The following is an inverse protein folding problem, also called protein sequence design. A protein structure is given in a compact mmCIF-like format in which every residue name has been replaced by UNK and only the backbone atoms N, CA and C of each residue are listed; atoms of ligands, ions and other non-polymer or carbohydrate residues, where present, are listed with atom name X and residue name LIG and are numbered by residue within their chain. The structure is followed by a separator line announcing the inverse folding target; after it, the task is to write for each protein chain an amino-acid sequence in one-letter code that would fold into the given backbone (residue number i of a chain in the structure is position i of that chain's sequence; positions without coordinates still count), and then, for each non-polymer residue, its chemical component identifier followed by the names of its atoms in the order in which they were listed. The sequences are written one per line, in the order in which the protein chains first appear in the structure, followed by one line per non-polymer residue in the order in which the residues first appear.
data_IF_555737912375
#
_entry.id   IF_555737912375
#
_cell.length_a   1.000
_cell.length_b   1.000
_cell.length_c   1.000
_cell.angle_alpha   90.00
_cell.angle_beta   90.00
_cell.angle_gamma   90.00
#
_symmetry.space_group_name_H-M   'P 1'
#
loop_
_entity.id
_entity.type
_entity.pdbx_description
1 polymer ?
#
# COMPACT_ATOMS: atom_id res chain seq x y z
N UNK A 1 12.84 17.86 -18.83
CA UNK A 1 11.86 16.74 -18.79
C UNK A 1 12.86 15.64 -17.59
N UNK A 2 12.05 15.33 -16.28
CA UNK A 2 13.37 14.65 -15.71
C UNK A 2 13.44 13.37 -15.88
N UNK A 3 14.24 12.53 -16.55
CA UNK A 3 14.80 11.73 -16.61
C UNK A 3 14.30 10.62 -15.56
N UNK A 4 12.86 10.33 -15.12
CA UNK A 4 13.22 9.46 -14.06
C UNK A 4 12.92 7.76 -14.52
N UNK A 5 14.29 7.18 -13.10
CA UNK A 5 14.50 5.81 -13.35
C UNK A 5 13.34 4.76 -14.27
N UNK A 6 13.63 3.80 -15.15
CA UNK A 6 12.51 3.36 -15.30
C UNK A 6 11.52 2.08 -14.94
N UNK A 7 12.66 1.70 -13.38
CA UNK A 7 11.85 1.06 -12.51
C UNK A 7 10.53 1.95 -11.86
N UNK A 8 11.00 3.35 -11.81
CA UNK A 8 9.96 4.28 -11.28
C UNK A 8 8.58 4.86 -12.56
N UNK A 9 9.11 4.74 -13.50
CA UNK A 9 8.24 4.96 -14.75
C UNK A 9 7.35 4.27 -15.40
N UNK A 10 7.94 2.62 -14.82
CA UNK A 10 7.18 1.53 -15.33
C UNK A 10 6.74 1.23 -13.61
N UNK A 11 6.41 1.52 -12.92
CA UNK A 11 6.36 1.12 -11.45
C UNK A 11 4.72 0.71 -11.75
N UNK A 12 3.97 -0.27 -11.37
CA UNK A 12 3.26 -0.97 -12.04
C UNK A 12 2.15 -0.29 -10.95
N UNK A 13 0.62 0.40 -11.45
CA UNK A 13 -0.17 1.70 -11.00
C UNK A 13 -1.57 0.59 -10.44
N UNK A 14 -1.99 -0.48 -10.55
CA UNK A 14 -3.25 -1.45 -10.37
C UNK A 14 -2.49 -2.89 -10.55
N UNK A 15 -3.14 -3.42 -9.45
CA UNK A 15 -3.08 -5.10 -9.54
C UNK A 15 -2.70 -5.78 -10.85
N UNK A 16 -3.53 -5.32 -11.83
CA UNK A 16 -3.53 -5.87 -13.15
C UNK A 16 -2.14 -5.65 -13.83
N UNK A 17 -1.29 -4.49 -13.70
CA UNK A 17 -0.21 -4.36 -14.23
C UNK A 17 1.05 -5.11 -13.52
N UNK A 18 0.70 -6.04 -12.15
CA UNK A 18 1.88 -7.03 -11.67
C UNK A 18 1.22 -7.86 -12.75
N UNK A 19 3.02 -8.69 -12.96
CA UNK A 19 3.01 -9.77 -13.62
C UNK A 19 4.14 -10.57 -12.58
N UNK A 20 3.67 -12.03 -12.64
CA UNK A 20 4.36 -13.24 -12.07
C UNK A 20 4.17 -13.49 -10.64
N UNK A 21 3.13 -12.81 -10.28
CA UNK A 21 2.38 -12.90 -9.08
C UNK A 21 0.97 -13.66 -8.81
N UNK A 22 0.35 -14.00 -9.45
CA UNK A 22 -1.26 -14.43 -10.21
C UNK A 22 -2.01 -14.55 -8.72
N UNK A 23 -1.28 -15.61 -7.84
CA UNK A 23 -2.23 -15.76 -7.07
C UNK A 23 -2.18 -14.82 -5.81
N UNK A 24 -1.24 -13.73 -5.49
CA UNK A 24 -0.90 -12.88 -4.78
C UNK A 24 -2.12 -12.13 -5.29
N UNK A 25 -2.28 -11.83 -6.26
CA UNK A 25 -2.70 -10.62 -7.48
C UNK A 25 -4.10 -10.99 -6.94
N UNK A 26 -4.94 -12.58 -7.09
CA UNK A 26 -6.08 -12.64 -7.29
C UNK A 26 -6.19 -12.79 -5.63
N UNK A 27 -5.94 -13.14 -4.62
CA UNK A 27 -6.52 -12.32 -2.90
C UNK A 27 -6.28 -10.96 -3.15
N UNK A 28 -5.31 -10.21 -3.15
CA UNK A 28 -5.38 -8.94 -2.95
C UNK A 28 -7.05 -8.38 -4.00
N UNK A 29 -7.35 -8.73 -4.67
CA UNK A 29 -8.82 -8.13 -5.86
C UNK A 29 -9.99 -8.72 -4.89
N UNK A 30 -9.59 -9.98 -4.55
CA UNK A 30 -10.68 -10.57 -3.49
C UNK A 30 -10.97 -9.43 -2.42
N UNK A 31 -9.57 -9.15 -1.69
CA UNK A 31 -9.73 -8.16 -0.91
C UNK A 31 -10.24 -6.87 -0.98
N UNK A 32 -9.72 -6.73 -2.24
CA UNK A 32 -10.41 -4.76 -2.97
C UNK A 32 -12.05 -5.30 -3.05
N UNK A 33 -12.65 -6.38 -4.07
CA UNK A 33 -14.18 -6.47 -4.30
C UNK A 33 -14.88 -6.24 -3.08
N UNK A 34 -14.36 -7.51 -1.64
CA UNK A 34 -15.01 -7.72 -0.32
C UNK A 34 -14.71 -6.48 0.18
N UNK A 35 -14.15 -5.05 0.08
CA UNK A 35 -13.86 -4.01 1.23
C UNK A 35 -13.03 -4.60 2.53
N UNK A 36 -12.22 -5.79 2.60
CA UNK A 36 -12.17 -6.29 3.99
C UNK A 36 -10.97 -7.01 3.43
N UNK A 37 -10.02 -6.47 4.82
CA UNK A 37 -8.01 -6.92 4.35
C UNK A 37 -7.82 -6.87 5.94
N UNK A 38 -7.14 -8.16 5.99
CA UNK A 38 -6.10 -8.53 7.24
C UNK A 38 -4.92 -7.90 7.38
N UNK A 39 -4.86 -7.72 8.66
CA UNK A 39 -3.51 -7.32 8.61
C UNK A 39 -2.30 -8.58 7.97
N UNK A 40 -1.78 -8.01 6.82
CA UNK A 40 -0.36 -8.71 5.99
C UNK A 40 1.17 -8.47 6.27
N UNK A 41 1.75 -9.93 6.04
CA UNK A 41 3.43 -9.88 6.24
C UNK A 41 3.66 -10.15 4.67
N UNK A 42 4.69 -9.21 3.78
CA UNK A 42 4.52 -9.57 2.55
C UNK A 42 6.29 -10.11 2.56
N UNK A 43 6.13 -11.42 2.26
CA UNK A 43 7.84 -11.64 2.74
C UNK A 43 8.44 -12.52 0.96
N UNK A 44 9.91 -11.91 0.44
CA UNK A 44 10.35 -12.45 -0.38
C UNK A 44 11.88 -11.60 -0.79
N UNK A 45 12.65 -12.15 -1.66
CA UNK A 45 13.31 -11.60 -2.29
C UNK A 45 13.35 -9.63 -2.52
N UNK A 46 14.37 -9.34 -2.73
CA UNK A 46 14.53 -7.46 -2.81
C UNK A 46 14.00 -7.68 -4.52
N UNK A 47 13.14 -6.01 -5.15
CA UNK A 47 12.99 -6.33 -5.89
C UNK A 47 11.27 -7.01 -6.85
N UNK A 48 11.09 -8.11 -5.75
CA UNK A 48 9.79 -8.92 -6.35
C UNK A 48 8.57 -8.08 -6.57
N UNK A 49 8.33 -6.96 -6.30
CA UNK A 49 6.78 -6.31 -5.94
C UNK A 49 6.54 -5.83 -4.81
N UNK A 50 6.88 -6.40 -3.57
CA UNK A 50 6.24 -6.34 -2.32
C UNK A 50 5.09 -4.89 -2.30
N UNK A 51 6.12 -3.89 -2.45
CA UNK A 51 5.64 -2.34 -1.94
C UNK A 51 5.01 -2.25 -2.44
N UNK A 52 5.48 -2.38 -4.25
CA UNK A 52 4.35 -1.95 -4.86
C UNK A 52 3.12 -2.80 -5.41
N UNK A 53 3.10 -4.19 -5.08
CA UNK A 53 1.24 -4.50 -4.71
C UNK A 53 0.68 -4.10 -3.66
N UNK A 54 0.78 -3.74 -2.65
CA UNK A 54 -0.02 -2.66 -1.39
C UNK A 54 -0.08 -1.30 -2.22
N UNK A 55 0.72 -0.55 -2.59
CA UNK A 55 0.57 0.63 -3.74
C UNK A 55 -0.76 0.30 -4.93
N UNK A 56 -0.37 -0.30 -5.41
CA UNK A 56 -1.37 -0.94 -6.16
C UNK A 56 -2.91 -0.83 -5.67
N UNK A 57 -3.01 -1.95 -4.91
CA UNK A 57 -3.78 -2.47 -4.05
C UNK A 57 -4.70 -1.58 -3.75
N UNK A 58 -3.85 -0.24 -3.19
CA UNK A 58 -4.46 0.64 -2.63
C UNK A 58 -5.24 2.07 -3.35
N UNK A 59 -4.67 1.97 -5.03
CA UNK A 59 -4.92 2.67 -5.67
C UNK A 59 -6.52 2.04 -6.06
N UNK A 60 -6.32 0.77 -6.73
CA UNK A 60 -7.71 0.13 -7.22
C UNK A 60 -8.76 0.20 -5.82
N UNK A 61 -8.11 0.34 -4.44
CA UNK A 61 -9.28 0.02 -3.36
C UNK A 61 -9.60 1.71 -3.08
N UNK A 62 -8.69 2.66 -3.25
CA UNK A 62 -9.23 4.15 -2.73
C UNK A 62 -9.40 5.15 -4.10
N UNK A 63 -8.97 4.92 -5.27
CA UNK A 63 -8.89 5.64 -5.90
C UNK A 63 -7.95 6.51 -6.46
N UNK A 64 -8.15 8.02 -7.14
CA UNK A 64 -6.93 8.67 -7.45
C UNK A 64 -6.46 9.46 -5.83
N UNK A 65 -6.89 9.47 -5.14
CA UNK A 65 -7.33 9.70 -2.91
C UNK A 65 -6.30 8.55 -2.78
N UNK A 66 -5.92 7.77 -3.08
CA UNK A 66 -5.20 6.37 -2.23
C UNK A 66 -4.26 7.18 -1.37
N UNK A 67 -3.81 8.26 -1.68
CA UNK A 67 -2.45 8.94 -0.88
C UNK A 67 -2.95 9.16 0.88
N UNK A 68 -4.61 9.56 0.45
CA UNK A 68 -4.83 10.20 1.56
C UNK A 68 -5.35 9.07 2.50
N UNK A 69 -5.24 7.88 2.26
CA UNK A 69 -5.74 6.62 3.24
C UNK A 69 -4.55 6.05 3.60
N UNK A 70 -3.38 5.91 2.96
CA UNK A 70 -1.86 5.50 3.43
C UNK A 70 -1.26 6.34 4.09
N UNK A 71 -0.40 5.63 5.19
CA UNK A 71 0.94 5.97 5.77
C UNK A 71 1.78 5.25 5.29
N UNK A 72 3.16 5.51 4.58
CA UNK A 72 4.37 4.48 4.28
C UNK A 72 5.40 4.82 5.28
N UNK A 73 5.55 4.00 6.01
CA UNK A 73 6.87 4.10 6.99
C UNK A 73 7.93 3.14 6.65
N UNK A 74 8.86 4.00 6.27
CA UNK A 74 10.60 3.14 5.92
C UNK A 74 10.92 2.67 7.34
N UNK A 75 11.81 1.98 6.80
CA UNK A 75 12.78 1.31 8.43
C UNK A 75 13.73 2.08 8.61
N UNK A 76 14.52 2.75 7.38
CA UNK A 76 15.61 3.50 7.52
C UNK A 76 14.97 4.74 7.99
N UNK A 77 14.66 5.66 7.71
CA UNK A 77 14.60 6.45 8.13
C UNK A 77 13.34 6.67 9.42
N UNK A 78 12.72 5.80 9.86
CA UNK A 78 11.61 6.21 11.00
C UNK A 78 12.08 4.94 12.17
N UNK A 79 13.16 4.78 12.55
CA UNK A 79 13.45 4.12 13.96
C UNK A 79 12.88 4.03 14.76
N UNK A 80 12.35 5.31 15.55
CA UNK A 80 12.31 5.82 17.04
C UNK A 80 10.60 5.00 17.41
N UNK A 81 10.96 4.43 18.65
CA UNK A 81 9.71 4.24 19.58
C UNK A 81 8.68 5.30 19.34
N UNK A 82 9.05 6.48 19.82
CA UNK A 82 8.19 7.64 19.32
C UNK A 82 7.25 7.48 17.55
N UNK A 83 7.58 7.44 17.32
CA UNK A 83 6.98 7.52 15.37
C UNK A 83 6.06 5.91 16.00
N UNK A 84 6.22 5.33 16.42
CA UNK A 84 5.23 3.91 16.66
C UNK A 84 4.28 4.87 18.02
N UNK A 85 4.57 5.65 18.77
CA UNK A 85 3.44 6.14 19.87
C UNK A 85 3.03 6.74 19.23
N UNK A 86 3.42 7.78 18.19
CA UNK A 86 2.49 8.76 18.30
C UNK A 86 1.84 8.59 16.72
N UNK A 87 3.22 8.99 15.45
CA UNK A 87 2.69 9.02 14.31
C UNK A 87 1.87 7.86 14.01
N UNK A 88 2.20 6.84 13.84
CA UNK A 88 1.44 5.38 13.39
C UNK A 88 0.02 5.44 14.45
N UNK A 89 -0.10 5.25 15.84
CA UNK A 89 -0.90 5.49 17.09
C UNK A 89 -2.21 6.52 16.34
N UNK A 90 -1.66 7.70 16.18
CA UNK A 90 -2.34 9.05 15.61
C UNK A 90 -3.40 8.74 14.10
N UNK A 91 -2.28 8.00 13.19
CA UNK A 91 -2.72 7.69 11.90
C UNK A 91 -3.90 6.33 12.49
N UNK A 92 -3.68 5.46 13.11
CA UNK A 92 -4.71 3.88 13.16
C UNK A 92 -5.97 4.61 13.80
N UNK A 93 -5.71 5.67 14.76
CA UNK A 93 -7.20 6.08 15.01
C UNK A 93 -8.04 7.16 14.85
N UNK A 94 -7.74 7.67 13.64
CA UNK A 94 -8.24 8.49 12.69
C UNK A 94 -9.39 7.84 11.57
N UNK A 95 -10.57 8.18 11.88
CA UNK A 95 -11.87 7.57 10.63
C UNK A 95 -11.05 7.93 9.18
N UNK A 96 -11.44 7.02 8.63
CA UNK A 96 -11.33 7.28 7.14
C UNK A 96 -12.33 7.99 6.56
N UNK A 97 -12.43 9.12 6.74
CA UNK A 97 -13.67 10.10 6.43
C UNK A 97 -14.00 10.12 4.99
N UNK A 98 -14.84 10.68 4.02
CA UNK A 98 -15.08 10.01 2.96
C UNK A 98 -14.10 9.03 2.05
N UNK A 99 -13.76 7.85 2.50
CA UNK A 99 -12.89 6.62 1.88
C UNK A 99 -14.34 5.71 1.36
N UNK A 100 -13.95 4.88 0.26
CA UNK A 100 -14.80 4.00 -0.02
C UNK A 100 -14.45 2.65 0.99
N UNK A 101 -14.20 2.77 1.88
CA UNK A 101 -13.98 1.65 2.84
C UNK A 101 -13.37 2.15 4.06
N UNK A 102 -13.92 1.27 5.47
CA UNK A 102 -13.80 1.58 6.70
C UNK A 102 -12.24 1.78 7.85
N UNK A 103 -11.40 1.50 6.85
CA UNK A 103 -9.68 1.10 6.85
C UNK A 103 -9.09 1.81 6.03
N UNK A 104 -7.72 2.44 6.90
CA UNK A 104 -6.84 3.20 6.16
C UNK A 104 -5.80 2.02 5.98
N UNK A 105 -4.57 2.14 5.46
CA UNK A 105 -3.20 1.15 5.01
C UNK A 105 -2.55 1.80 5.83
N UNK A 106 -1.43 0.88 6.87
CA UNK A 106 -0.12 1.38 7.12
C UNK A 106 0.87 0.40 6.26
N UNK A 107 1.93 0.68 5.86
CA UNK A 107 2.88 0.07 4.96
C UNK A 107 3.89 0.30 5.13
#
# INVERSE_FOLDING_TARGET
MSSGMWTEKYRPQSLDEIVNQKEIVSRFKNFVNEKNMPHLLLVGPAGVGKTTSILAMARDLYGPSYRSFILELNASDERGIGVIRDKVKNFARTAAIASPVNFKILI
#
